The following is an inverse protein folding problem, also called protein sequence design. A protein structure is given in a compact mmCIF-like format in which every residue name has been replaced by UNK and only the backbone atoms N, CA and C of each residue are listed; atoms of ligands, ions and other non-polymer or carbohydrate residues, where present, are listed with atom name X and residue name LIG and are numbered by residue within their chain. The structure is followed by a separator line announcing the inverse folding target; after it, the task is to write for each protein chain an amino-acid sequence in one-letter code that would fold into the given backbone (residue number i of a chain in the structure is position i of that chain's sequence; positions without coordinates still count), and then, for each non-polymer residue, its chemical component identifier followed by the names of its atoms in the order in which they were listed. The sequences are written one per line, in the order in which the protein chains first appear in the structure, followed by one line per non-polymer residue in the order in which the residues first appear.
data_IF_461563118889
#
_entry.id   IF_461563118889
#
_cell.length_a   1.000
_cell.length_b   1.000
_cell.length_c   1.000
_cell.angle_alpha   90.00
_cell.angle_beta   90.00
_cell.angle_gamma   90.00
#
_symmetry.space_group_name_H-M   'P 1'
#
loop_
_entity.id
_entity.type
_entity.pdbx_description
1 polymer ?
#
# COMPACT_ATOMS: atom_id res chain seq x y z
N UNK A 1 6.36 -7.20 -5.54
CA UNK A 1 4.95 -6.81 -5.53
C UNK A 1 5.15 -5.22 -6.09
N UNK A 2 4.09 -5.02 -7.06
CA UNK A 2 3.97 -3.60 -7.71
C UNK A 2 3.72 -2.55 -6.55
N UNK A 3 5.18 -1.37 -6.50
CA UNK A 3 4.47 -0.01 -5.48
C UNK A 3 3.44 0.78 -6.59
N UNK A 4 2.52 1.32 -5.16
CA UNK A 4 1.62 2.01 -6.18
C UNK A 4 1.76 3.67 -5.66
N UNK A 5 1.34 4.52 -6.61
CA UNK A 5 1.75 5.81 -6.06
C UNK A 5 0.41 6.85 -6.50
N UNK A 6 -0.40 7.50 -5.29
CA UNK A 6 -1.50 8.48 -5.44
C UNK A 6 -1.10 9.35 -6.19
N UNK A 7 -1.78 9.72 -7.41
CA UNK A 7 -1.51 10.43 -8.27
C UNK A 7 -1.92 12.01 -7.58
N UNK A 8 -2.88 12.00 -6.72
CA UNK A 8 -3.18 12.89 -5.94
C UNK A 8 -2.17 13.69 -5.16
N UNK A 9 -1.75 13.15 -4.38
CA UNK A 9 -0.95 13.52 -2.78
C UNK A 9 0.71 12.62 -2.76
N UNK A 10 0.30 12.01 -3.79
CA UNK A 10 2.23 11.28 -4.57
C UNK A 10 2.53 10.40 -3.13
N UNK A 11 1.74 9.90 -2.00
CA UNK A 11 1.50 8.80 -1.03
C UNK A 11 2.20 7.41 -1.69
N UNK A 12 3.15 6.55 -1.29
CA UNK A 12 3.34 5.34 -2.06
C UNK A 12 3.25 4.45 -0.99
N UNK A 13 2.19 3.33 -1.84
CA UNK A 13 1.72 2.69 -0.73
C UNK A 13 2.69 1.53 -1.75
N UNK A 14 3.47 0.47 -0.31
CA UNK A 14 4.57 -0.75 -1.48
C UNK A 14 3.75 -1.92 -0.29
N UNK A 15 3.43 -2.70 -0.96
CA UNK A 15 2.68 -3.98 -0.82
C UNK A 15 4.24 -5.23 0.41
N UNK A 16 4.89 -4.88 0.07
CA UNK A 16 6.28 -5.59 0.77
C UNK A 16 6.22 -5.21 2.69
N UNK A 17 5.87 -4.03 2.74
CA UNK A 17 6.11 -3.22 4.29
C UNK A 17 4.50 -3.24 4.67
N UNK A 18 3.40 -2.96 3.76
CA UNK A 18 1.86 -3.07 4.48
C UNK A 18 2.21 -1.59 4.31
N UNK A 19 1.62 -1.29 5.71
CA UNK A 19 0.65 0.23 6.23
C UNK A 19 0.30 -0.10 7.34
N UNK A 20 0.86 0.47 8.32
CA UNK A 20 0.57 -0.20 9.67
C UNK A 20 -0.13 1.18 10.30
N UNK A 21 -0.26 2.72 9.77
CA UNK A 21 -0.85 3.64 10.05
C UNK A 21 -2.56 2.85 9.89
N UNK A 22 -2.40 2.27 8.71
CA UNK A 22 -3.95 1.56 8.05
C UNK A 22 -3.64 -0.01 8.67
N UNK A 23 -3.63 0.28 9.47
CA UNK A 23 -3.58 -1.55 9.66
C UNK A 23 -3.61 -2.65 8.86
N UNK A 24 -2.88 -2.51 7.56
CA UNK A 24 -2.32 -3.21 6.49
C UNK A 24 -1.02 -4.10 6.85
N UNK A 25 -1.29 -5.23 6.92
CA UNK A 25 0.00 -6.04 6.79
C UNK A 25 0.84 -5.70 5.83
N UNK A 26 2.21 -6.66 5.98
CA UNK A 26 3.18 -6.85 4.92
C UNK A 26 2.56 -7.47 3.86
N UNK A 27 3.00 -7.57 3.09
CA UNK A 27 2.44 -8.86 1.64
C UNK A 27 0.52 -8.47 1.22
N UNK A 28 0.15 -7.55 2.03
CA UNK A 28 -1.07 -7.37 1.14
C UNK A 28 -1.09 -6.82 -0.08
N UNK A 29 -1.41 -7.39 -0.87
CA UNK A 29 -1.29 -6.99 -2.78
C UNK A 29 -2.87 -5.32 -2.31
N UNK A 30 -1.85 -3.83 -3.19
CA UNK A 30 -3.21 -3.38 -3.51
C UNK A 30 -4.19 -3.40 -3.84
N UNK A 31 -5.11 -4.39 -4.73
CA UNK A 31 -5.67 -4.80 -4.96
C UNK A 31 -6.83 -5.82 -4.30
N UNK A 32 -5.96 -6.16 -2.68
CA UNK A 32 -7.10 -6.37 -1.90
C UNK A 32 -7.08 -5.52 -0.76
N UNK A 33 -6.88 -3.75 -0.82
CA UNK A 33 -7.08 -2.92 -0.02
C UNK A 33 -8.35 -2.62 -0.13
N UNK A 34 -9.33 -2.67 0.96
CA UNK A 34 -10.46 -2.33 1.24
C UNK A 34 -10.99 -0.77 0.45
#
# INVERSE_FOLDING_TARGET
MDKWQCSICGYIYDPEIGDTDHNIKPGTPFEKLP
#
